data_IF_812009914677
#
_entry.id   IF_812009914677
#
_cell.length_a   1.000
_cell.length_b   1.000
_cell.length_c   1.000
_cell.angle_alpha   90.00
_cell.angle_beta   90.00
_cell.angle_gamma   90.00
#
_symmetry.space_group_name_H-M   'P 1'
#
loop_
_entity.id
_entity.type
_entity.pdbx_description
1 polymer ?
#
# COMPACT_ATOMS: atom_id res chain seq x y z
N UNK A 1 45.64 -14.90 -43.00
CA UNK A 1 46.24 -13.91 -41.91
C UNK A 1 45.10 -14.03 -40.86
N UNK A 2 45.06 -14.71 -39.44
CA UNK A 2 44.43 -14.38 -38.78
C UNK A 2 44.24 -14.19 -37.59
N UNK A 3 43.51 -12.68 -37.32
CA UNK A 3 43.52 -11.70 -35.93
C UNK A 3 43.51 -12.49 -34.78
N UNK A 4 44.72 -12.45 -34.27
CA UNK A 4 44.43 -13.45 -32.95
C UNK A 4 43.75 -12.39 -32.07
N UNK A 5 42.58 -12.37 -31.63
CA UNK A 5 42.04 -11.80 -30.06
C UNK A 5 43.20 -11.63 -29.19
N UNK A 6 43.08 -10.76 -28.93
CA UNK A 6 43.15 -9.99 -27.42
C UNK A 6 42.86 -10.60 -26.51
N UNK A 7 43.51 -11.47 -25.81
CA UNK A 7 42.61 -12.14 -24.21
C UNK A 7 42.85 -10.51 -23.47
N UNK A 8 41.42 -10.17 -22.95
CA UNK A 8 41.08 -8.68 -22.35
C UNK A 8 40.96 -9.25 -20.74
N UNK A 9 42.00 -8.94 -19.89
CA UNK A 9 42.22 -9.50 -18.69
C UNK A 9 42.02 -8.27 -17.82
N UNK A 10 40.66 -8.91 -17.28
CA UNK A 10 39.78 -7.82 -16.23
C UNK A 10 40.52 -7.00 -15.63
N UNK A 11 40.40 -5.98 -15.03
CA UNK A 11 41.06 -5.29 -14.14
C UNK A 11 41.22 -6.14 -12.49
N UNK A 12 42.20 -6.42 -11.86
CA UNK A 12 42.11 -6.57 -10.51
C UNK A 12 40.59 -5.57 -9.96
N UNK A 13 40.57 -4.39 -10.28
CA UNK A 13 39.45 -4.01 -9.77
C UNK A 13 38.23 -4.24 -10.18
N UNK A 14 37.62 -4.49 -11.14
CA UNK A 14 36.53 -5.41 -12.04
C UNK A 14 36.63 -6.53 -11.21
N UNK A 15 37.25 -7.40 -11.34
CA UNK A 15 37.66 -8.75 -10.62
C UNK A 15 36.61 -8.83 -9.31
N UNK A 16 37.65 -7.37 -8.15
CA UNK A 16 36.98 -7.37 -6.88
C UNK A 16 35.33 -6.75 -6.77
N UNK A 17 35.26 -6.08 -7.93
CA UNK A 17 34.01 -5.14 -7.56
C UNK A 17 32.53 -6.28 -7.81
N UNK A 18 33.33 -7.44 -9.08
CA UNK A 18 32.20 -8.50 -9.36
C UNK A 18 32.09 -9.40 -8.34
N UNK A 19 33.21 -9.71 -7.30
CA UNK A 19 33.03 -10.59 -6.59
C UNK A 19 32.52 -9.66 -5.38
N UNK A 20 32.21 -8.55 -5.12
CA UNK A 20 31.91 -7.78 -3.89
C UNK A 20 30.03 -7.80 -4.28
N UNK A 21 30.13 -7.88 -5.78
CA UNK A 21 28.12 -8.01 -5.91
C UNK A 21 27.78 -9.44 -5.75
N UNK A 22 29.02 -10.37 -6.10
CA UNK A 22 28.38 -12.08 -6.16
C UNK A 22 27.87 -12.14 -4.96
N UNK A 23 29.03 -11.63 -3.66
CA UNK A 23 29.02 -11.67 -2.32
C UNK A 23 27.37 -11.43 -1.90
N UNK A 24 27.33 -10.19 -2.25
CA UNK A 24 25.94 -9.48 -1.77
C UNK A 24 25.15 -9.87 -2.96
N UNK A 25 25.12 -10.41 -3.81
CA UNK A 25 23.74 -11.16 -4.68
C UNK A 25 22.81 -12.26 -3.80
N UNK A 26 23.48 -12.46 -3.07
CA UNK A 26 22.97 -13.95 -2.25
C UNK A 26 22.79 -14.46 -1.04
N UNK A 27 22.99 -12.76 -0.38
CA UNK A 27 22.34 -13.22 1.25
C UNK A 27 21.05 -12.97 1.06
N UNK A 28 20.37 -14.16 1.12
CA UNK A 28 18.95 -14.45 0.25
C UNK A 28 18.30 -13.12 1.31
N UNK A 29 17.84 -12.61 0.57
CA UNK A 29 16.71 -11.25 1.54
C UNK A 29 15.86 -11.99 2.38
N UNK A 30 16.09 -12.23 3.28
CA UNK A 30 15.11 -13.13 4.18
C UNK A 30 14.25 -11.86 4.36
N UNK A 31 12.91 -12.61 3.79
CA UNK A 31 11.63 -11.44 4.14
C UNK A 31 11.36 -11.09 5.30
N UNK A 32 11.46 -9.83 5.35
CA UNK A 32 11.02 -8.97 7.18
C UNK A 32 9.52 -9.20 7.32
N UNK A 33 9.44 -10.37 8.57
CA UNK A 33 8.06 -10.19 8.97
C UNK A 33 7.61 -9.32 9.11
N UNK A 34 6.46 -8.79 8.50
CA UNK A 34 5.20 -7.38 8.95
C UNK A 34 5.24 -7.14 10.21
N UNK A 35 5.44 -6.26 10.60
CA UNK A 35 5.25 -6.08 11.97
C UNK A 35 4.64 -4.29 12.03
N UNK A 36 3.42 -4.10 12.73
CA UNK A 36 2.87 -3.08 12.70
C UNK A 36 2.87 -2.40 14.54
N UNK A 37 4.01 -1.43 14.59
CA UNK A 37 4.41 -1.11 15.94
C UNK A 37 4.27 -2.18 17.33
N UNK A 38 5.19 -3.16 16.64
CA UNK A 38 5.46 -4.04 17.58
C UNK A 38 4.99 -5.25 17.44
N UNK A 39 3.85 -5.83 16.64
CA UNK A 39 3.01 -6.96 16.85
C UNK A 39 2.91 -7.27 15.29
N UNK A 40 2.97 -8.70 15.24
CA UNK A 40 2.85 -9.31 14.00
C UNK A 40 1.19 -9.59 13.27
N UNK A 41 1.13 -9.76 12.11
CA UNK A 41 -0.21 -9.52 11.67
C UNK A 41 -1.12 -10.54 12.04
N UNK A 42 -0.61 -12.17 12.65
CA UNK A 42 -1.69 -12.37 13.05
C UNK A 42 -2.30 -12.39 14.57
N UNK A 43 -1.26 -11.84 15.37
CA UNK A 43 -1.31 -11.05 16.40
C UNK A 43 -2.30 -9.99 16.15
N UNK A 44 -2.88 -9.40 15.74
CA UNK A 44 -3.65 -7.99 15.02
C UNK A 44 -5.00 -8.26 14.45
N UNK A 45 -4.97 -9.60 13.73
CA UNK A 45 -6.13 -10.22 13.69
C UNK A 45 -6.74 -10.88 15.17
N UNK A 46 -6.20 -11.17 15.63
CA UNK A 46 -6.67 -11.86 16.73
C UNK A 46 -7.04 -11.03 18.13
N UNK A 47 -6.64 -9.57 17.92
CA UNK A 47 -7.13 -8.46 19.23
C UNK A 47 -8.44 -7.98 19.18
N UNK A 48 -8.93 -7.90 20.44
CA UNK A 48 -10.11 -7.21 20.06
C UNK A 48 -9.93 -5.82 19.44
N UNK A 49 -11.27 -5.26 18.92
CA UNK A 49 -10.94 -3.88 18.20
C UNK A 49 -11.20 -2.71 19.65
N UNK A 50 -11.47 -3.10 20.67
CA UNK A 50 -12.17 -2.24 21.73
C UNK A 50 -11.46 -3.34 22.57
N UNK A 51 -10.68 -2.86 23.66
CA UNK A 51 -10.50 -3.30 25.26
C UNK A 51 -12.03 -3.47 25.48
N UNK A 52 -11.75 -5.03 26.50
CA UNK A 52 -13.12 -5.44 27.18
C UNK A 52 -12.69 -4.84 28.33
N UNK A 53 -14.11 -4.50 28.56
CA UNK A 53 -13.66 -3.56 30.72
C UNK A 53 -13.50 -4.80 31.44
N UNK A 54 -12.28 -4.43 31.65
CA UNK A 54 -11.79 -5.22 32.79
C UNK A 54 -10.63 -5.78 32.86
N UNK A 55 -9.81 -5.90 31.43
CA UNK A 55 -8.38 -6.15 31.26
C UNK A 55 -7.26 -5.42 31.21
N UNK A 56 -7.05 -4.43 31.70
CA UNK A 56 -5.78 -3.53 31.67
C UNK A 56 -4.71 -4.30 30.99
N UNK A 57 -4.24 -5.46 30.94
CA UNK A 57 -3.45 -5.82 29.93
C UNK A 57 -3.61 -6.55 28.38
N UNK A 58 -4.65 -5.94 28.23
CA UNK A 58 -5.11 -6.29 26.69
C UNK A 58 -5.27 -4.64 25.74
N UNK A 59 -3.93 -4.88 24.67
CA UNK A 59 -3.65 -4.01 24.20
C UNK A 59 -4.79 -3.74 23.25
N UNK A 60 -5.54 -3.11 22.85
CA UNK A 60 -6.62 -2.44 21.89
C UNK A 60 -5.91 -2.32 20.42
N UNK A 61 -6.85 -2.59 19.20
CA UNK A 61 -6.04 -2.17 18.37
C UNK A 61 -6.60 -0.20 18.17
N UNK A 62 -7.47 -0.19 18.79
CA UNK A 62 -7.21 1.59 18.93
C UNK A 62 -6.19 2.32 19.53
N UNK A 63 -5.67 2.30 20.58
CA UNK A 63 -4.93 2.38 21.21
C UNK A 63 -3.55 2.56 20.15
N UNK A 64 -3.26 1.27 19.40
CA UNK A 64 -2.22 1.06 18.10
C UNK A 64 -2.44 2.18 16.77
N UNK A 65 -3.45 2.58 16.61
CA UNK A 65 -3.91 3.44 15.57
C UNK A 65 -3.12 5.25 15.53
N UNK A 66 -3.80 6.09 14.49
CA UNK A 66 -2.83 7.56 14.61
C UNK A 66 -4.29 8.27 15.51
N UNK A 67 -4.42 9.25 15.82
CA UNK A 67 -5.29 10.02 16.44
C UNK A 67 -6.35 10.24 15.59
N UNK A 68 -6.15 10.23 14.48
CA UNK A 68 -7.43 10.69 13.41
C UNK A 68 -8.22 9.55 13.47
N UNK A 69 -7.20 7.93 13.06
CA UNK A 69 -7.92 6.64 12.99
C UNK A 69 -8.87 6.16 14.70
N UNK A 70 -8.51 6.84 15.33
CA UNK A 70 -8.96 6.45 16.85
C UNK A 70 -9.99 7.42 17.33
N UNK A 71 -10.13 8.56 16.54
CA UNK A 71 -11.33 9.42 16.90
C UNK A 71 -12.10 9.05 16.20
N UNK A 72 -12.04 8.81 14.76
CA UNK A 72 -12.74 8.24 13.77
C UNK A 72 -13.50 6.86 14.03
N UNK A 73 -12.89 5.99 14.90
CA UNK A 73 -13.76 4.89 15.65
C UNK A 73 -14.67 5.18 16.73
N UNK A 74 -14.02 6.12 17.34
CA UNK A 74 -14.57 6.01 19.01
C UNK A 74 -15.40 6.77 18.59
N UNK A 75 -15.83 7.72 17.88
CA UNK A 75 -17.15 8.37 17.46
C UNK A 75 -18.00 7.37 16.62
N UNK A 76 -17.71 5.91 16.77
CA UNK A 76 -18.26 5.36 15.96
C UNK A 76 -18.40 5.06 14.17
N UNK A 77 -18.79 4.17 13.68
CA UNK A 77 -19.08 4.35 12.17
C UNK A 77 -19.98 4.24 11.42
N UNK A 78 -20.30 4.79 10.38
CA UNK A 78 -21.55 5.31 9.61
C UNK A 78 -22.55 3.83 9.14
N UNK A 79 -23.64 4.42 9.52
CA UNK A 79 -23.92 2.75 8.56
C UNK A 79 -23.86 2.21 7.19
N UNK A 80 -22.88 3.30 6.58
CA UNK A 80 -22.80 2.69 5.64
C UNK A 80 -21.52 2.24 5.30
N UNK A 81 -19.97 2.16 6.08
CA UNK A 81 -19.54 2.39 7.11
C UNK A 81 -19.17 0.90 6.99
N UNK A 82 -20.21 1.03 8.21
CA UNK A 82 -20.74 -0.41 8.72
C UNK A 82 -21.42 -1.61 7.59
N UNK A 83 -22.38 -1.33 7.03
CA UNK A 83 -22.61 -1.98 6.23
C UNK A 83 -21.03 -2.12 4.80
N UNK A 84 -20.55 -1.51 4.73
CA UNK A 84 -18.88 -2.07 4.22
C UNK A 84 -18.02 -3.10 4.84
N UNK A 85 -18.18 -3.07 5.93
CA UNK A 85 -17.51 -4.20 6.94
C UNK A 85 -18.28 -4.85 6.64
N UNK A 86 -19.22 -5.15 6.77
CA UNK A 86 -20.46 -6.35 6.36
C UNK A 86 -20.34 -7.30 5.17
N UNK A 87 -20.11 -6.67 4.37
CA UNK A 87 -19.92 -7.02 2.81
C UNK A 87 -18.52 -7.19 2.76
N UNK A 88 -17.64 -6.78 3.59
CA UNK A 88 -16.19 -7.28 3.09
C UNK A 88 -15.77 -8.97 4.04
N UNK A 89 -16.63 -8.45 5.21
CA UNK A 89 -16.61 -10.31 5.97
C UNK A 89 -17.47 -10.85 5.42
N UNK A 90 -18.36 -10.82 4.47
CA UNK A 90 -19.15 -11.79 3.94
C UNK A 90 -18.54 -12.20 2.68
N UNK A 91 -17.34 -11.58 2.29
CA UNK A 91 -16.78 -11.38 0.66
C UNK A 91 -15.70 -12.72 0.85
N UNK A 92 -15.68 -13.22 -0.53
CA UNK A 92 -14.57 -14.11 -0.38
C UNK A 92 -13.33 -13.30 -0.86
N UNK A 93 -12.00 -13.99 -0.63
CA UNK A 93 -10.59 -13.65 -0.63
C UNK A 93 -10.22 -12.81 -2.34
N UNK A 94 -11.24 -13.84 -3.74
CA UNK A 94 -11.09 -12.97 -4.59
C UNK A 94 -11.86 -12.04 -5.39
N UNK A 95 -12.75 -11.74 -4.05
CA UNK A 95 -14.49 -11.05 -4.70
C UNK A 95 -13.78 -9.20 -4.56
N UNK A 96 -14.49 -8.99 -5.48
CA UNK A 96 -13.69 -7.07 -5.73
C UNK A 96 -15.04 -6.61 -4.98
N UNK A 97 -14.64 -6.00 -3.74
CA UNK A 97 -15.96 -5.48 -3.32
C UNK A 97 -15.78 -3.89 -3.91
N UNK A 98 -17.16 -3.34 -4.21
CA UNK A 98 -16.83 -1.83 -4.55
C UNK A 98 -17.01 -0.52 -3.80
N UNK A 99 -16.71 0.12 -3.46
CA UNK A 99 -17.05 1.23 -2.37
C UNK A 99 -16.92 2.47 -2.52
N UNK A 100 -17.45 3.61 -2.28
CA UNK A 100 -17.38 5.15 -2.34
C UNK A 100 -17.31 5.67 -1.37
N UNK A 101 -17.45 4.85 -0.38
CA UNK A 101 -16.78 5.61 1.24
C UNK A 101 -15.11 5.43 1.07
N UNK A 102 -14.22 6.61 1.08
CA UNK A 102 -13.26 6.72 1.25
C UNK A 102 -12.68 7.26 2.79
N UNK A 103 -13.36 7.16 3.53
CA UNK A 103 -13.73 7.89 4.65
C UNK A 103 -13.62 7.31 6.12
N UNK A 104 -13.17 5.67 5.72
CA UNK A 104 -12.86 4.36 6.48
C UNK A 104 -11.48 4.18 6.69
N UNK A 105 -11.28 3.74 7.67
CA UNK A 105 -10.47 3.53 8.08
C UNK A 105 -9.87 1.89 7.77
N UNK A 106 -8.58 1.47 7.30
CA UNK A 106 -8.01 0.31 7.16
C UNK A 106 -7.93 -0.93 8.12
N UNK A 107 -8.52 -1.58 8.74
CA UNK A 107 -8.79 -2.71 9.60
C UNK A 107 -7.65 -3.81 9.74
N UNK A 108 -7.29 -4.31 10.15
CA UNK A 108 -6.47 -5.72 10.13
C UNK A 108 -7.44 -7.02 9.65
N UNK A 109 -8.72 -6.92 9.73
CA UNK A 109 -9.57 -7.68 9.33
C UNK A 109 -9.53 -7.65 7.41
N UNK A 110 -9.26 -6.23 7.03
CA UNK A 110 -9.84 -6.48 5.76
C UNK A 110 -8.00 -6.46 5.35
N UNK A 111 -7.29 -7.31 5.28
CA UNK A 111 -5.89 -7.56 4.84
C UNK A 111 -5.89 -8.76 4.22
N UNK A 112 -5.37 -8.35 3.02
CA UNK A 112 -5.98 -9.56 1.95
C UNK A 112 -7.07 -9.70 1.17
N UNK A 113 -8.05 -8.58 1.68
CA UNK A 113 -9.10 -7.95 0.54
C UNK A 113 -9.10 -7.20 -0.97
N UNK A 114 -9.07 -7.67 -1.76
CA UNK A 114 -9.58 -6.93 -2.74
C UNK A 114 -10.96 -5.52 -2.78
N UNK A 115 -10.17 -4.36 -2.85
CA UNK A 115 -11.11 -3.65 -2.15
C UNK A 115 -11.25 -2.23 -3.52
N UNK A 116 -12.35 -2.22 -4.38
CA UNK A 116 -12.63 -1.14 -5.81
C UNK A 116 -13.03 0.16 -5.03
N UNK A 117 -12.25 1.21 -4.96
CA UNK A 117 -12.38 2.57 -4.15
C UNK A 117 -12.65 3.48 -5.51
N UNK A 118 -13.77 4.28 -5.36
CA UNK A 118 -14.46 4.92 -6.22
C UNK A 118 -13.05 6.76 -6.07
N UNK A 119 -12.87 6.94 -7.08
CA UNK A 119 -12.05 8.01 -7.24
C UNK A 119 -13.14 9.38 -7.86
N UNK A 120 -13.94 9.25 -8.41
CA UNK A 120 -15.22 10.41 -8.69
C UNK A 120 -15.03 9.96 -10.51
N UNK A 121 -14.33 9.50 -11.28
CA UNK A 121 -14.15 9.00 -12.58
C UNK A 121 -14.61 7.24 -12.51
N UNK A 122 -13.94 6.35 -11.68
CA UNK A 122 -13.67 5.20 -11.55
C UNK A 122 -13.27 4.46 -10.41
N UNK A 123 -13.36 2.91 -10.46
CA UNK A 123 -13.52 2.93 -9.31
C UNK A 123 -11.80 1.91 -9.28
N UNK A 124 -10.79 2.44 -8.74
CA UNK A 124 -9.55 1.75 -8.36
C UNK A 124 -9.17 0.82 -7.79
N UNK A 125 -9.01 -0.44 -8.08
CA UNK A 125 -9.12 -1.42 -7.18
C UNK A 125 -7.83 -1.67 -6.51
N UNK A 126 -7.29 -1.66 -5.41
CA UNK A 126 -6.78 -1.67 -4.03
C UNK A 126 -6.91 -3.06 -3.71
N UNK A 127 -5.37 -3.68 -3.51
CA UNK A 127 -5.39 -4.94 -2.75
C UNK A 127 -4.79 -4.71 -1.69
N UNK A 128 -5.36 -4.65 -0.30
CA UNK A 128 -5.27 -4.24 0.92
C UNK A 128 -3.77 -4.88 1.38
N UNK A 129 -2.64 -4.38 1.76
CA UNK A 129 -1.82 -4.90 2.01
C UNK A 129 -1.20 -4.36 3.38
N UNK A 130 -0.60 -5.46 4.57
CA UNK A 130 -0.76 -4.92 5.71
C UNK A 130 0.37 -4.15 6.19
N UNK A 131 1.17 -3.48 4.97
CA UNK A 131 2.04 -2.20 5.48
C UNK A 131 0.72 -1.09 5.42
N UNK A 132 -0.78 -1.69 5.10
CA UNK A 132 -1.77 0.14 4.99
C UNK A 132 -2.60 0.09 6.02
N UNK A 133 -2.30 -0.70 7.08
CA UNK A 133 -3.08 -0.52 8.50
C UNK A 133 -3.22 0.33 9.22
N UNK A 134 -4.55 1.16 9.78
CA UNK A 134 -4.64 2.24 10.31
C UNK A 134 -4.46 3.48 9.10
N UNK A 135 -4.21 3.04 7.77
CA UNK A 135 -4.42 3.90 6.97
C UNK A 135 -5.76 4.65 6.54
N UNK A 136 -6.27 5.34 5.60
CA UNK A 136 -7.69 5.56 4.82
C UNK A 136 -7.84 4.85 3.56
N UNK A 137 -8.79 4.62 2.95
CA UNK A 137 -8.90 4.28 1.88
C UNK A 137 -9.03 4.43 1.17
N UNK A 138 -9.58 6.31 1.11
CA UNK A 138 -9.15 7.45 0.48
C UNK A 138 -7.97 7.76 -0.31
N UNK A 139 -6.70 7.40 0.81
CA UNK A 139 -5.45 7.64 0.23
C UNK A 139 -4.81 6.68 -0.70
N UNK A 140 -5.41 5.60 -0.79
CA UNK A 140 -5.03 4.44 -1.76
C UNK A 140 -5.45 4.76 -3.26
N UNK A 141 -6.89 5.87 -3.31
CA UNK A 141 -7.18 6.09 -4.23
C UNK A 141 -7.49 7.67 -4.86
N UNK A 142 -6.01 7.85 -5.85
CA UNK A 142 -6.37 9.47 -6.16
C UNK A 142 -6.96 9.87 -7.15
N UNK A 143 -7.54 11.04 -6.58
CA UNK A 143 -8.90 11.70 -6.87
C UNK A 143 -8.39 12.41 -8.29
N UNK A 144 -6.85 13.02 -8.57
CA UNK A 144 -6.77 13.70 -9.36
C UNK A 144 -5.50 13.18 -10.18
N UNK A 145 -4.94 13.47 -11.34
CA UNK A 145 -4.22 13.31 -12.39
C UNK A 145 -3.31 14.06 -11.91
N UNK A 146 -1.52 13.97 -11.55
CA UNK A 146 -0.48 14.76 -11.91
C UNK A 146 -0.52 15.09 -12.74
N UNK A 147 -0.63 16.67 -13.04
CA UNK A 147 0.02 17.65 -14.10
C UNK A 147 1.80 16.78 -13.94
N UNK A 148 1.98 16.79 -15.04
CA UNK A 148 3.50 16.95 -15.54
C UNK A 148 3.65 18.57 -16.55
N UNK A 149 4.56 19.12 -16.29
CA UNK A 149 4.87 20.16 -17.22
C UNK A 149 5.82 19.60 -17.95
N UNK A 150 5.32 18.73 -18.73
CA UNK A 150 6.05 18.62 -20.26
C UNK A 150 6.55 20.16 -21.18
N UNK A 151 7.09 19.85 -22.31
CA UNK A 151 7.66 20.76 -22.98
C UNK A 151 5.86 21.80 -23.68
N UNK A 152 5.93 22.96 -24.29
CA UNK A 152 4.55 23.25 -24.84
C UNK A 152 3.58 22.81 -25.89
N UNK A 153 2.76 22.43 -25.10
CA UNK A 153 1.95 21.47 -25.82
C UNK A 153 1.71 20.23 -25.82
N UNK A 154 2.05 19.77 -24.58
CA UNK A 154 2.29 18.22 -24.18
C UNK A 154 1.77 18.31 -23.08
N UNK A 155 0.37 18.13 -23.02
CA UNK A 155 -0.48 17.59 -22.01
C UNK A 155 -0.52 17.91 -20.26
N UNK A 156 -0.26 19.25 -20.10
CA UNK A 156 -0.31 20.02 -18.46
C UNK A 156 -1.57 20.42 -18.31
N UNK A 157 -2.46 20.78 -19.20
CA UNK A 157 -3.73 21.61 -19.36
C UNK A 157 -4.96 21.46 -20.27
N UNK A 158 -6.09 21.15 -19.72
CA UNK A 158 -7.15 21.57 -20.85
C UNK A 158 -7.05 22.82 -21.86
N UNK A 159 -6.34 23.60 -21.49
CA UNK A 159 -5.81 24.39 -22.10
C UNK A 159 -4.69 24.86 -23.37
N UNK A 160 -3.78 23.58 -22.80
CA UNK A 160 -2.59 23.37 -24.09
C UNK A 160 -3.35 22.47 -25.23
N UNK A 161 -4.69 21.98 -25.14
CA UNK A 161 -5.43 21.04 -26.23
C UNK A 161 -5.52 21.91 -27.80
N UNK A 162 -5.42 23.41 -27.29
CA UNK A 162 -5.23 23.93 -28.59
C UNK A 162 -4.23 24.55 -29.35
N UNK A 163 -2.99 24.19 -28.83
CA UNK A 163 -1.73 24.75 -28.75
C UNK A 163 -1.14 24.05 -30.09
N UNK A 164 -0.84 24.44 -31.42
CA UNK A 164 -0.34 23.74 -32.24
C UNK A 164 1.00 23.12 -31.90
N UNK A 165 1.64 21.91 -31.65
CA UNK A 165 2.76 21.51 -31.56
C UNK A 165 3.59 21.68 -32.83
N UNK A 166 4.88 22.94 -32.89
CA UNK A 166 5.77 23.13 -33.61
C UNK A 166 6.66 21.89 -33.97
#
# INVERSE_FOLDING_TARGET
>A
MARRRKKSFRTPKAVRRQARKRKMGVAERRKREFTYRGHTLAELQAMPLWGEDGDENTIAIIDLFSARARRSLSHGLSRENQHLLDCIRNSGEDDVVRTHRRDMVILPEMVGKKIAVHNGRQFIQVDIQPEMIGGFLGEYALTRNRGTHSGPGVGATRSSKHVALK
#
